data_IF_071199100953
#
_entry.id   IF_071199100953
#
_cell.length_a   1.000
_cell.length_b   1.000
_cell.length_c   1.000
_cell.angle_alpha   90.00
_cell.angle_beta   90.00
_cell.angle_gamma   90.00
#
_symmetry.space_group_name_H-M   'P 1'
#
loop_
_entity.id
_entity.type
_entity.pdbx_description
1 polymer ?
#
# COMPACT_ATOMS: atom_id res chain seq x y z
N UNK A 1 -7.26 24.14 -3.56
CA UNK A 1 -7.06 24.91 -3.12
C UNK A 1 -7.35 26.51 -2.63
N UNK A 2 -8.11 27.01 -3.90
CA UNK A 2 -9.15 28.16 -4.05
C UNK A 2 -10.10 28.10 -2.68
N UNK A 3 -11.18 27.15 -1.93
CA UNK A 3 -11.96 26.80 -0.80
C UNK A 3 -10.70 27.27 0.35
N UNK A 4 -9.86 26.78 0.68
CA UNK A 4 -8.73 26.74 2.05
C UNK A 4 -8.51 28.19 2.26
N UNK A 5 -8.43 29.06 0.83
CA UNK A 5 -7.50 30.02 0.96
C UNK A 5 -8.75 31.07 1.08
N UNK A 6 -10.08 30.93 0.37
CA UNK A 6 -11.26 31.35 0.49
C UNK A 6 -11.60 31.55 2.14
N UNK A 7 -11.58 30.29 2.49
CA UNK A 7 -12.39 29.99 3.79
C UNK A 7 -11.53 30.42 5.00
N UNK A 8 -10.21 30.29 4.96
CA UNK A 8 -8.86 29.98 6.11
C UNK A 8 -7.75 31.04 6.29
N UNK A 9 -7.56 31.84 4.52
CA UNK A 9 -6.62 32.25 4.86
C UNK A 9 -5.45 31.51 4.14
N UNK A 10 -4.91 30.29 3.90
CA UNK A 10 -4.19 29.34 3.69
C UNK A 10 -3.64 30.04 2.42
N UNK A 11 -2.30 30.05 2.50
CA UNK A 11 -1.51 30.11 0.67
C UNK A 11 -0.29 28.69 0.83
N UNK A 12 -0.32 28.05 -0.03
CA UNK A 12 0.04 27.00 -0.56
C UNK A 12 1.29 27.18 -1.65
N UNK A 13 2.52 27.03 -1.32
CA UNK A 13 3.63 26.18 -2.51
C UNK A 13 3.90 24.91 -2.58
N UNK A 14 3.63 23.79 -3.75
CA UNK A 14 3.95 22.71 -3.21
C UNK A 14 4.49 22.02 -5.26
N UNK A 15 5.04 21.41 -5.16
CA UNK A 15 5.95 20.58 -6.26
C UNK A 15 5.19 19.07 -6.03
N UNK A 16 4.61 18.46 -7.72
CA UNK A 16 4.15 16.89 -7.69
C UNK A 16 5.30 16.11 -9.00
N UNK A 17 6.05 15.39 -8.21
CA UNK A 17 6.32 14.91 -9.83
C UNK A 17 6.26 13.17 -9.61
N UNK A 18 6.16 12.79 -10.94
CA UNK A 18 6.39 11.32 -11.20
C UNK A 18 7.38 10.73 -11.18
N UNK A 19 7.99 9.13 -11.47
CA UNK A 19 8.95 8.49 -11.12
C UNK A 19 8.94 7.48 -12.83
N UNK A 20 7.85 8.43 -13.85
CA UNK A 20 8.01 7.53 -15.07
C UNK A 20 9.04 8.14 -15.96
N UNK A 21 9.67 7.45 -16.88
CA UNK A 21 10.51 8.23 -17.40
C UNK A 21 9.96 8.89 -18.90
N UNK A 22 8.42 9.48 -18.81
CA UNK A 22 8.32 10.64 -20.22
C UNK A 22 8.20 11.36 -19.03
N UNK A 23 8.98 12.87 -19.60
CA UNK A 23 9.25 13.75 -19.22
C UNK A 23 8.51 14.41 -18.84
N UNK A 24 7.11 14.49 -18.69
CA UNK A 24 5.76 15.21 -18.69
C UNK A 24 5.22 15.31 -17.40
N UNK A 25 5.47 14.28 -16.30
CA UNK A 25 4.81 14.21 -15.32
C UNK A 25 5.42 15.35 -13.95
N UNK A 26 5.84 16.32 -14.51
CA UNK A 26 6.11 17.47 -13.22
C UNK A 26 4.45 18.37 -13.33
N UNK A 27 4.46 19.09 -12.11
CA UNK A 27 3.74 19.49 -11.59
C UNK A 27 4.11 20.64 -10.17
N UNK A 28 4.01 22.01 -10.88
CA UNK A 28 4.19 23.09 -9.92
C UNK A 28 2.99 23.89 -9.53
N UNK A 29 2.21 24.41 -8.23
CA UNK A 29 1.29 24.91 -8.28
C UNK A 29 1.88 25.89 -7.15
N UNK A 30 1.23 27.52 -7.15
CA UNK A 30 1.28 28.36 -5.95
C UNK A 30 -0.18 28.95 -6.08
N UNK A 31 -0.94 29.44 -4.55
CA UNK A 31 -1.83 30.68 -4.90
C UNK A 31 -0.72 31.92 -4.75
N UNK A 32 -2.10 32.82 -4.75
CA UNK A 32 -1.09 34.24 -5.25
C UNK A 32 -0.53 34.70 -4.33
N UNK A 33 -0.50 34.40 -2.76
CA UNK A 33 -0.33 34.99 -1.82
C UNK A 33 1.16 34.21 -1.72
N UNK A 34 1.82 33.15 -2.35
CA UNK A 34 2.80 32.63 -1.91
C UNK A 34 3.30 32.22 -3.62
N UNK A 35 2.86 33.44 -4.58
CA UNK A 35 3.58 33.28 -6.17
C UNK A 35 5.11 33.78 -5.74
N UNK A 36 5.89 33.16 -6.86
CA UNK A 36 7.51 33.63 -6.78
C UNK A 36 8.15 32.84 -4.98
N UNK A 37 7.53 32.10 -4.57
CA UNK A 37 7.82 31.25 -3.74
C UNK A 37 9.08 30.73 -3.88
N UNK A 38 9.13 29.98 -4.83
CA UNK A 38 9.84 28.88 -5.24
C UNK A 38 11.32 29.58 -5.86
N UNK A 39 10.99 30.99 -6.56
CA UNK A 39 11.96 31.69 -7.08
C UNK A 39 12.78 32.50 -5.89
N UNK A 40 12.25 32.84 -5.04
CA UNK A 40 12.88 33.48 -3.99
C UNK A 40 13.30 32.36 -2.99
N UNK A 41 12.66 31.83 -2.47
CA UNK A 41 13.48 30.98 -1.34
C UNK A 41 14.16 29.56 -2.20
N UNK A 42 13.75 28.92 -2.66
CA UNK A 42 14.63 28.16 -3.43
C UNK A 42 15.40 28.44 -4.24
N UNK A 43 15.58 30.09 -5.05
CA UNK A 43 16.14 30.19 -5.81
C UNK A 43 15.88 29.40 -7.60
N UNK A 44 15.11 28.80 -7.67
CA UNK A 44 14.75 28.26 -8.49
C UNK A 44 13.04 28.46 -9.60
N UNK A 45 12.83 28.66 -10.58
CA UNK A 45 12.17 28.60 -11.59
C UNK A 45 10.79 27.47 -11.36
N UNK A 46 9.69 27.67 -11.66
CA UNK A 46 8.55 25.80 -12.13
C UNK A 46 9.62 25.30 -12.75
N UNK A 47 10.37 25.19 -13.64
CA UNK A 47 10.96 23.94 -14.51
C UNK A 47 11.97 23.33 -13.58
N UNK A 48 12.48 24.64 -13.17
CA UNK A 48 14.40 23.91 -12.09
C UNK A 48 13.56 23.31 -10.99
N UNK A 49 12.30 23.90 -10.73
CA UNK A 49 12.34 23.27 -9.15
C UNK A 49 11.63 21.91 -9.35
N UNK A 50 10.90 21.38 -10.58
CA UNK A 50 10.22 20.46 -10.72
C UNK A 50 11.46 19.28 -10.95
N UNK A 51 12.47 19.97 -12.27
CA UNK A 51 13.62 19.14 -12.48
C UNK A 51 14.22 19.02 -11.34
N UNK A 52 14.50 19.68 -10.14
CA UNK A 52 15.37 19.48 -8.83
C UNK A 52 14.75 18.03 -8.45
N UNK A 53 12.93 18.15 -7.77
CA UNK A 53 12.72 17.35 -7.64
C UNK A 53 12.58 15.98 -8.33
N UNK A 54 12.78 16.04 -9.62
CA UNK A 54 12.65 15.13 -9.85
C UNK A 54 13.51 14.36 -10.11
N UNK A 55 15.19 14.74 -10.02
CA UNK A 55 16.40 14.41 -9.56
C UNK A 55 16.43 14.01 -8.76
N UNK A 56 15.76 14.38 -7.45
CA UNK A 56 15.81 13.87 -5.73
C UNK A 56 14.99 12.29 -5.76
N UNK A 57 13.89 12.36 -6.88
CA UNK A 57 13.27 11.01 -7.30
C UNK A 57 13.77 10.04 -7.53
N UNK A 58 14.53 10.20 -8.65
CA UNK A 58 15.60 9.84 -9.41
C UNK A 58 16.87 8.80 -8.61
N UNK A 59 17.65 9.98 -7.94
CA UNK A 59 19.08 9.58 -6.71
C UNK A 59 18.14 8.67 -5.88
N UNK A 60 17.28 8.86 -5.21
CA UNK A 60 16.62 7.99 -3.87
C UNK A 60 16.42 6.50 -5.21
N UNK A 61 15.57 6.46 -5.90
CA UNK A 61 15.32 5.76 -6.38
C UNK A 61 16.80 4.29 -7.21
N UNK A 62 17.26 5.35 -7.32
CA UNK A 62 19.01 4.47 -7.69
C UNK A 62 19.43 3.91 -6.97
N UNK A 63 19.93 4.89 -5.48
CA UNK A 63 20.11 4.18 -4.54
C UNK A 63 19.86 3.01 -3.95
N UNK A 64 18.16 3.26 -3.96
CA UNK A 64 17.65 1.73 -3.41
C UNK A 64 18.43 0.72 -4.38
N UNK A 65 18.14 0.93 -5.79
CA UNK A 65 18.33 -0.21 -6.55
C UNK A 65 19.89 -0.65 -6.07
N UNK A 66 20.79 0.22 -5.67
CA UNK A 66 21.96 0.16 -5.60
C UNK A 66 22.46 -0.71 -4.37
N UNK A 67 21.87 -0.28 -3.54
CA UNK A 67 21.89 -0.89 -1.82
C UNK A 67 20.89 -2.19 -2.33
N UNK A 68 20.31 -2.47 -2.89
CA UNK A 68 19.90 -4.15 -3.29
C UNK A 68 20.56 -4.70 -4.01
N UNK A 69 21.19 -4.46 -4.80
CA UNK A 69 22.37 -5.40 -5.55
C UNK A 69 23.88 -5.13 -4.88
N UNK A 70 24.29 -4.67 -3.72
CA UNK A 70 25.13 -4.63 -2.69
C UNK A 70 24.47 -5.68 -2.12
N UNK A 71 23.77 -5.73 -1.22
CA UNK A 71 23.16 -6.46 -0.30
C UNK A 71 22.82 -7.92 -0.83
N UNK A 72 22.76 -7.99 -2.48
CA UNK A 72 22.36 -9.19 -3.28
C UNK A 72 23.96 -9.83 -3.29
N UNK A 73 25.05 -9.25 -3.39
CA UNK A 73 26.71 -9.14 -3.53
C UNK A 73 26.81 -9.74 -2.52
N UNK A 74 26.83 -9.26 -1.24
CA UNK A 74 27.27 -9.65 0.08
C UNK A 74 26.38 -11.11 0.44
N UNK A 75 25.47 -11.38 -0.01
CA UNK A 75 24.95 -12.93 0.09
C UNK A 75 25.68 -13.81 -1.03
N UNK A 76 26.04 -13.44 -1.68
CA UNK A 76 27.06 -14.44 -2.85
C UNK A 76 28.61 -14.81 -2.50
N UNK A 77 29.28 -14.04 -1.33
CA UNK A 77 30.51 -14.98 -1.05
C UNK A 77 30.41 -14.99 0.41
N UNK A 78 29.77 -15.57 1.06
CA UNK A 78 29.97 -16.19 2.32
C UNK A 78 29.57 -17.82 2.33
N UNK A 79 30.83 -19.28 2.26
CA UNK A 79 30.56 -20.31 3.00
C UNK A 79 29.54 -20.57 3.88
N UNK A 80 28.73 -21.22 3.38
CA UNK A 80 27.71 -21.86 3.89
C UNK A 80 27.56 -21.89 5.36
N UNK A 81 27.04 -20.83 6.05
CA UNK A 81 26.12 -20.65 7.22
C UNK A 81 24.91 -20.85 7.06
N UNK A 82 24.15 -22.30 7.09
CA UNK A 82 22.46 -22.16 7.17
C UNK A 82 21.97 -20.98 7.91
N UNK A 83 21.64 -19.97 7.62
CA UNK A 83 20.84 -19.31 8.23
C UNK A 83 19.74 -19.90 9.08
N UNK A 84 19.77 -19.70 10.16
CA UNK A 84 18.24 -20.26 10.98
C UNK A 84 17.39 -19.55 10.54
N UNK A 85 16.35 -20.10 10.55
CA UNK A 85 14.59 -19.58 10.46
C UNK A 85 14.72 -18.18 11.09
N UNK A 86 14.67 -18.53 12.58
CA UNK A 86 14.77 -17.54 13.11
C UNK A 86 15.26 -15.98 13.21
N UNK A 87 16.80 -16.05 12.14
CA UNK A 87 17.08 -14.66 11.79
C UNK A 87 16.96 -13.99 10.56
N UNK A 88 16.19 -15.01 9.59
CA UNK A 88 15.45 -14.55 8.35
C UNK A 88 13.97 -13.77 9.04
N UNK A 89 13.21 -14.38 10.01
CA UNK A 89 12.12 -14.06 10.51
C UNK A 89 12.92 -12.29 11.11
N UNK A 90 13.15 -12.29 11.84
CA UNK A 90 14.00 -11.18 12.93
C UNK A 90 14.36 -10.24 11.82
N UNK A 91 14.98 -10.48 10.79
CA UNK A 91 15.57 -9.37 9.79
C UNK A 91 14.27 -9.02 8.95
N UNK A 92 13.01 -9.91 9.23
CA UNK A 92 11.88 -9.48 7.99
C UNK A 92 10.98 -8.59 8.95
N UNK A 93 10.69 -8.85 10.40
CA UNK A 93 10.37 -7.87 11.53
C UNK A 93 10.70 -6.92 11.54
N UNK A 94 12.10 -6.82 11.81
CA UNK A 94 13.23 -5.54 11.62
C UNK A 94 12.97 -4.52 10.45
N UNK A 95 12.70 -5.13 9.35
CA UNK A 95 12.67 -4.85 8.12
C UNK A 95 11.16 -3.64 7.95
N UNK A 96 9.73 -4.64 8.55
CA UNK A 96 8.43 -4.47 8.37
C UNK A 96 8.56 -3.26 9.68
N UNK A 97 9.26 -3.29 10.59
CA UNK A 97 9.19 -2.45 11.82
C UNK A 97 9.50 -1.37 12.02
N UNK A 98 11.06 -1.32 11.23
CA UNK A 98 11.35 -0.09 10.56
C UNK A 98 10.75 0.53 8.97
N UNK A 99 9.76 0.39 8.67
CA UNK A 99 9.21 0.83 7.35
C UNK A 99 10.10 1.18 6.25
N UNK A 100 11.57 0.30 6.03
CA UNK A 100 12.34 0.61 5.38
C UNK A 100 12.14 -0.34 4.24
N UNK A 101 11.40 -1.41 4.15
CA UNK A 101 10.54 -1.94 3.09
C UNK A 101 9.47 -1.29 3.38
N UNK A 102 8.90 0.00 3.14
CA UNK A 102 7.50 0.40 2.50
C UNK A 102 7.31 -0.25 1.43
N UNK A 103 6.25 -1.42 1.94
CA UNK A 103 5.33 -2.07 1.09
C UNK A 103 5.46 -2.37 -0.21
N UNK A 104 6.46 -2.77 -0.77
CA UNK A 104 7.32 -3.26 -1.41
C UNK A 104 6.12 -4.46 -2.63
N UNK A 105 5.49 -5.05 -1.74
CA UNK A 105 4.39 -6.14 -1.91
C UNK A 105 3.32 -5.31 -2.70
N UNK A 106 2.89 -4.19 -2.53
CA UNK A 106 2.29 -3.53 -2.79
C UNK A 106 2.30 -2.53 -4.51
N UNK A 107 3.95 -2.17 -4.92
CA UNK A 107 4.34 -1.50 -5.38
C UNK A 107 4.70 -1.55 -6.70
N UNK A 108 3.38 -1.57 -6.90
CA UNK A 108 3.50 -2.28 -8.90
C UNK A 108 2.52 -1.02 -9.37
N UNK A 109 2.47 -0.49 -10.32
CA UNK A 109 1.48 0.33 -11.17
C UNK A 109 0.51 0.51 -10.62
N UNK A 110 0.34 -0.39 -10.27
CA UNK A 110 -1.78 -0.58 -10.13
C UNK A 110 -1.51 -1.56 -8.69
N UNK A 111 -2.23 -1.27 -7.82
CA UNK A 111 -2.89 -2.35 -6.52
C UNK A 111 -3.11 -3.81 -7.09
N UNK A 112 -2.51 -4.44 -6.72
CA UNK A 112 -2.56 -5.89 -7.65
C UNK A 112 -3.94 -6.65 -6.81
N UNK A 113 -5.15 -5.93 -6.92
CA UNK A 113 -6.79 -6.32 -6.34
C UNK A 113 -7.03 -8.02 -6.47
N UNK A 114 -6.59 -8.30 -7.52
CA UNK A 114 -7.24 -9.60 -7.86
C UNK A 114 -5.83 -10.52 -7.36
N UNK A 115 -4.51 -10.32 -7.22
CA UNK A 115 -3.34 -11.26 -6.57
C UNK A 115 -3.21 -11.05 -5.33
N UNK A 116 -4.31 -9.73 -4.89
CA UNK A 116 -4.04 -9.36 -3.32
C UNK A 116 -3.77 -10.35 -2.10
N UNK A 117 -4.58 -11.42 -2.48
CA UNK A 117 -4.84 -12.54 -0.97
C UNK A 117 -2.90 -13.23 -1.42
N UNK A 118 -3.13 -13.58 -2.94
CA UNK A 118 -1.87 -14.47 -2.52
C UNK A 118 0.01 -13.37 -2.37
N UNK A 119 -0.69 -12.26 -2.41
CA UNK A 119 0.71 -11.37 -2.24
C UNK A 119 0.41 -11.33 -0.83
N UNK A 120 -0.21 -10.92 -0.08
CA UNK A 120 -0.57 -11.03 1.47
C UNK A 120 -0.29 -12.49 2.38
N UNK A 121 -0.67 -13.35 1.62
CA UNK A 121 0.35 -15.26 1.53
C UNK A 121 2.18 -14.91 1.55
N UNK A 122 2.07 -14.94 0.59
CA UNK A 122 3.83 -14.48 0.04
C UNK A 122 4.60 -14.24 1.31
N UNK A 123 3.80 -12.37 1.59
CA UNK A 123 4.42 -11.95 2.53
C UNK A 123 4.52 -11.63 3.98
N UNK A 124 3.50 -13.16 3.93
CA UNK A 124 3.05 -13.38 5.47
C UNK A 124 2.42 -12.07 6.04
N UNK A 125 1.44 -11.47 5.69
CA UNK A 125 0.83 -10.53 6.19
C UNK A 125 -0.93 -11.07 6.12
N UNK A 126 -1.72 -10.44 7.64
CA UNK A 126 -2.80 -10.52 7.71
C UNK A 126 -3.50 -9.41 7.43
N UNK A 127 -4.53 -9.47 6.76
CA UNK A 127 -5.09 -7.92 6.81
C UNK A 127 -6.55 -8.06 7.60
N UNK A 128 -6.64 -7.10 8.93
CA UNK A 128 -8.04 -7.59 9.48
C UNK A 128 -8.99 -5.99 9.65
N UNK A 129 -9.80 -6.58 9.97
CA UNK A 129 -11.08 -5.41 10.13
C UNK A 129 -11.82 -4.84 8.52
N UNK A 130 -11.92 -6.10 7.76
CA UNK A 130 -11.90 -5.84 6.72
C UNK A 130 -13.60 -5.13 6.20
N UNK A 131 -13.67 -4.14 5.80
CA UNK A 131 -15.27 -3.78 5.40
C UNK A 131 -16.14 -4.82 4.77
N UNK A 132 -17.37 -5.09 5.16
CA UNK A 132 -18.44 -5.81 4.83
C UNK A 132 -18.55 -5.21 3.30
N UNK A 133 -17.48 -5.44 2.41
CA UNK A 133 -17.91 -4.87 0.75
C UNK A 133 -17.02 -6.31 -0.07
N UNK A 134 -17.19 -6.08 -1.14
CA UNK A 134 -16.38 -7.19 -2.28
C UNK A 134 -14.98 -7.41 -1.80
N UNK A 135 -14.46 -8.65 -1.20
CA UNK A 135 -13.41 -8.78 -1.11
C UNK A 135 -12.29 -8.60 -2.53
N UNK A 136 -10.69 -8.53 -2.46
CA UNK A 136 -9.93 -8.67 -3.28
C UNK A 136 -10.11 -9.54 -4.32
N UNK A 137 -10.28 -9.54 -5.77
CA UNK A 137 -10.50 -10.95 -6.33
C UNK A 137 -11.71 -10.90 -6.23
N UNK A 138 -12.75 -11.34 -5.48
CA UNK A 138 -14.23 -11.79 -5.27
C UNK A 138 -14.72 -10.85 -6.69
N UNK A 139 -15.35 -11.75 -7.67
CA UNK A 139 -16.23 -11.56 -8.35
C UNK A 139 -17.77 -11.20 -8.05
N UNK A 140 -18.47 -10.48 -8.70
CA UNK A 140 -19.38 -9.70 -8.63
C UNK A 140 -20.72 -10.90 -9.68
N UNK A 141 -21.45 -11.49 -8.55
CA UNK A 141 -22.89 -12.86 -9.41
C UNK A 141 -22.75 -12.65 -10.81
N UNK A 142 -23.73 -10.70 -10.75
CA UNK A 142 -24.60 -10.54 -11.82
C UNK A 142 -23.90 -9.67 -12.79
N UNK A 143 -21.93 -10.10 -13.44
CA UNK A 143 -22.03 -9.54 -14.00
C UNK A 143 -21.31 -10.34 -15.65
N UNK A 144 -21.66 -10.72 -16.04
CA UNK A 144 -20.95 -11.38 -17.41
C UNK A 144 -19.72 -11.74 -17.66
N UNK A 145 -19.07 -10.11 -16.97
CA UNK A 145 -17.41 -10.11 -17.17
C UNK A 145 -16.54 -9.52 -15.57
N UNK A 146 -16.15 -10.32 -15.07
CA UNK A 146 -15.23 -9.48 -14.13
C UNK A 146 -14.34 -8.47 -14.05
N UNK A 147 -14.25 -7.15 -13.26
CA UNK A 147 -13.04 -6.23 -13.94
C UNK A 147 -12.62 -5.86 -12.77
N UNK A 148 -12.77 -6.77 -11.76
CA UNK A 148 -11.68 -6.35 -10.78
C UNK A 148 -11.84 -5.63 -9.61
N UNK A 149 -10.92 -4.47 -9.51
CA UNK A 149 -11.32 -3.37 -8.50
C UNK A 149 -12.55 -2.21 -9.02
N UNK A 150 -12.99 -2.65 -10.27
CA UNK A 150 -14.12 -1.80 -10.87
C UNK A 150 -15.31 -2.16 -10.54
N UNK A 151 -15.32 -3.22 -9.90
CA UNK A 151 -16.74 -3.94 -9.57
C UNK A 151 -16.89 -3.38 -8.08
N UNK A 152 -16.07 -2.60 -7.49
CA UNK A 152 -16.72 -1.77 -6.42
C UNK A 152 -17.43 -0.41 -7.06
N UNK A 153 -18.82 -0.66 -5.98
CA UNK A 153 -19.44 0.79 -6.29
C UNK A 153 -18.81 1.90 -5.45
N UNK A 154 -19.04 3.19 -5.68
CA UNK A 154 -18.53 4.32 -5.29
C UNK A 154 -18.54 4.19 -3.42
N UNK A 155 -19.82 3.69 -2.98
CA UNK A 155 -20.07 3.34 -1.40
C UNK A 155 -19.26 2.04 -1.08
N UNK A 156 -19.15 1.32 -1.68
CA UNK A 156 -17.56 0.67 -1.08
C UNK A 156 -16.73 0.95 -1.12
N UNK A 157 -16.29 1.60 -2.23
CA UNK A 157 -14.78 2.25 -1.82
C UNK A 157 -14.82 3.18 -1.39
N UNK A 158 -16.03 3.79 -0.84
CA UNK A 158 -16.17 5.15 0.77
C UNK A 158 -15.61 4.07 1.88
N UNK A 159 -16.70 3.44 1.84
CA UNK A 159 -15.99 2.05 2.96
C UNK A 159 -14.69 1.84 3.20
N UNK A 160 -13.94 1.41 2.19
CA UNK A 160 -12.81 0.67 2.24
C UNK A 160 -11.73 2.37 2.84
N UNK A 161 -12.32 3.02 1.96
CA UNK A 161 -11.25 4.36 2.93
C UNK A 161 -12.01 5.29 4.24
N UNK A 162 -13.18 5.33 4.46
CA UNK A 162 -13.41 4.61 5.59
C UNK A 162 -12.74 4.39 6.94
N UNK A 163 -12.82 3.13 6.71
CA UNK A 163 -12.20 2.12 7.55
C UNK A 163 -10.59 1.79 7.57
N UNK A 164 -9.70 2.72 6.27
CA UNK A 164 -8.20 3.04 6.31
C UNK A 164 -7.88 4.47 6.94
N UNK A 165 -8.85 4.85 7.33
CA UNK A 165 -8.93 6.56 7.87
C UNK A 165 -9.61 6.44 9.38
N UNK A 166 -9.78 4.89 9.72
CA UNK A 166 -10.22 4.67 11.26
C UNK A 166 -9.28 4.78 12.09
N UNK A 167 -9.25 5.37 13.44
CA UNK A 167 -8.22 5.19 14.26
C UNK A 167 -8.78 4.46 15.51
N UNK A 168 -9.90 3.91 15.00
CA UNK A 168 -10.26 2.82 16.27
C UNK A 168 -10.41 1.54 16.57
N UNK A 169 -10.30 0.69 17.31
CA UNK A 169 -9.81 -0.78 17.61
C UNK A 169 -10.89 -1.35 16.44
N UNK A 170 -11.32 -0.96 15.50
CA UNK A 170 -11.79 -1.52 14.79
C UNK A 170 -11.24 -1.35 13.41
N UNK A 171 -9.94 -0.75 13.08
CA UNK A 171 -9.46 -0.23 12.11
C UNK A 171 -8.80 -0.98 11.36
N UNK A 172 -9.09 -1.14 9.51
CA UNK A 172 -8.14 -1.87 8.70
C UNK A 172 -6.93 -1.92 8.99
N UNK A 173 -6.47 -3.22 9.35
CA UNK A 173 -5.26 -3.23 9.60
C UNK A 173 -4.02 -4.58 8.77
N UNK A 174 -2.80 -4.60 8.34
CA UNK A 174 -1.95 -5.31 8.24
C UNK A 174 -1.00 -5.38 8.89
N UNK A 175 -1.19 -7.26 9.32
CA UNK A 175 -0.69 -7.63 10.74
C UNK A 175 0.56 -9.12 9.99
N UNK A 176 1.97 -7.84 10.51
CA UNK A 176 2.61 -9.51 9.87
C UNK A 176 2.47 -10.85 10.49
N UNK A 177 2.53 -11.91 10.47
CA UNK A 177 2.69 -12.64 10.87
C UNK A 177 3.51 -14.17 10.31
N UNK A 178 4.67 -14.38 10.78
CA UNK A 178 5.79 -15.08 10.00
C UNK A 178 5.88 -16.40 10.12
N UNK A 179 5.38 -16.80 11.09
CA UNK A 179 5.15 -17.94 11.92
C UNK A 179 3.85 -18.75 10.96
N UNK A 180 2.73 -18.02 10.57
CA UNK A 180 1.81 -18.79 9.88
C UNK A 180 2.41 -18.59 8.38
N UNK A 181 3.08 -18.27 8.14
CA UNK A 181 3.18 -18.02 6.29
C UNK A 181 2.77 -19.42 5.73
N UNK A 182 3.51 -20.54 6.09
CA UNK A 182 2.95 -21.57 5.21
C UNK A 182 1.75 -22.26 5.47
N UNK A 183 0.75 -21.42 6.68
CA UNK A 183 -0.41 -21.83 6.36
C UNK A 183 -1.42 -21.04 5.84
N UNK A 184 -1.00 -19.61 5.46
CA UNK A 184 -1.34 -18.86 5.12
C UNK A 184 -1.45 -18.85 3.32
N UNK A 185 0.02 -19.82 2.87
CA UNK A 185 0.45 -20.12 1.19
C UNK A 185 -0.58 -21.03 1.35
N UNK A 186 -0.77 -21.79 1.69
CA UNK A 186 -1.60 -23.17 1.68
C UNK A 186 -3.02 -23.05 1.86
N UNK A 187 -3.43 -21.86 1.73
CA UNK A 187 -5.06 -21.17 2.52
C UNK A 187 -5.52 -22.07 3.78
N UNK A 188 -4.97 -22.62 4.62
CA UNK A 188 -4.69 -23.26 5.88
C UNK A 188 -5.85 -22.14 6.75
N UNK A 189 -5.07 -20.84 6.88
CA UNK A 189 -5.64 -19.96 7.42
C UNK A 189 -5.83 -18.57 6.32
N UNK A 190 -6.54 -18.27 6.60
CA UNK A 190 -7.21 -16.64 6.05
C UNK A 190 -6.14 -15.23 6.17
N UNK A 191 -5.64 -14.70 4.54
CA UNK A 191 -5.26 -13.65 4.60
C UNK A 191 -5.96 -12.40 4.76
N UNK A 192 -7.16 -12.26 4.73
CA UNK A 192 -8.00 -11.19 5.17
C UNK A 192 -8.89 -11.83 5.81
N UNK A 193 -9.22 -10.98 7.29
CA UNK A 193 -10.28 -10.79 8.11
C UNK A 193 -11.39 -9.91 8.34
N UNK A 194 -12.76 -10.28 7.93
CA UNK A 194 -13.59 -9.38 7.95
C UNK A 194 -13.66 -8.21 9.08
N UNK A 195 -14.13 -7.45 9.50
CA UNK A 195 -14.71 -6.63 10.50
C UNK A 195 -15.87 -7.86 11.79
N UNK A 196 -15.95 -7.52 12.78
CA UNK A 196 -16.89 -8.39 13.39
C UNK A 196 -18.38 -8.45 12.49
N UNK A 197 -18.97 -9.28 12.29
CA UNK A 197 -20.37 -9.05 12.09
C UNK A 197 -21.85 -7.82 13.18
N UNK A 198 -22.17 -6.77 12.74
CA UNK A 198 -22.88 -6.15 13.44
C UNK A 198 -24.03 -6.76 14.22
N UNK A 199 -24.83 -6.87 15.46
CA UNK A 199 -25.05 -7.13 16.11
C UNK A 199 -26.83 -7.67 15.72
N UNK A 200 -27.21 -6.98 14.53
CA UNK A 200 -28.54 -7.82 13.70
C UNK A 200 -27.92 -8.29 13.02
N UNK A 201 -26.78 -8.82 12.28
CA UNK A 201 -26.06 -9.41 10.93
C UNK A 201 -26.85 -10.74 11.52
N UNK A 202 -26.85 -11.65 10.54
CA UNK A 202 -27.48 -13.29 10.29
C UNK A 202 -26.37 -14.01 10.60
N UNK A 203 -25.24 -13.84 10.39
CA UNK A 203 -23.48 -13.98 10.17
C UNK A 203 -23.01 -14.10 11.62
N UNK A 204 -22.99 -15.27 12.17
CA UNK A 204 -22.29 -15.20 13.64
C UNK A 204 -20.46 -15.00 13.42
N UNK A 205 -20.07 -14.84 12.54
CA UNK A 205 -18.61 -14.71 12.18
C UNK A 205 -18.28 -13.58 11.32
N UNK A 206 -16.62 -13.69 11.57
CA UNK A 206 -16.31 -12.21 10.57
C UNK A 206 -16.09 -13.34 9.57
N UNK A 207 -16.57 -12.76 8.33
CA UNK A 207 -15.92 -12.95 6.62
C UNK A 207 -14.37 -13.46 6.45
N UNK A 208 -14.09 -14.40 6.02
CA UNK A 208 -12.43 -14.46 5.67
C UNK A 208 -12.29 -15.41 4.76
N UNK A 209 -11.16 -14.60 3.75
CA UNK A 209 -10.39 -14.40 2.73
C UNK A 209 -9.19 -15.33 2.50
N UNK A 210 -9.21 -16.35 1.92
CA UNK A 210 -8.28 -17.60 2.20
C UNK A 210 -6.67 -16.98 0.59
N UNK A 211 -5.86 -17.38 0.59
CA UNK A 211 -4.73 -16.94 -0.58
C UNK A 211 -5.51 -17.55 -1.69
N UNK A 212 -6.26 -18.76 -1.67
CA UNK A 212 -6.81 -19.66 -2.92
C UNK A 212 -8.21 -18.74 -3.09
N UNK A 213 -8.60 -17.28 -2.85
CA UNK A 213 -9.84 -16.91 -3.13
C UNK A 213 -10.96 -17.39 -2.57
N UNK A 214 -10.74 -18.78 -1.90
CA UNK A 214 -12.29 -19.20 -1.46
C UNK A 214 -12.91 -18.16 -0.11
N UNK A 215 -14.09 -17.89 -0.03
CA UNK A 215 -14.25 -16.73 0.96
C UNK A 215 -15.41 -17.72 2.17
N UNK A 216 -14.81 -17.91 2.91
CA UNK A 216 -15.53 -18.46 4.27
C UNK A 216 -16.82 -17.44 5.01
N UNK A 217 -17.57 -17.81 5.59
CA UNK A 217 -18.36 -17.02 6.17
C UNK A 217 -18.94 -17.51 7.34
N UNK A 218 -18.40 -18.61 8.06
CA UNK A 218 -18.99 -19.63 8.70
C UNK A 218 -17.60 -19.86 10.19
N UNK A 219 -16.52 -19.01 9.65
CA UNK A 219 -15.65 -19.03 10.66
C UNK A 219 -14.32 -20.12 10.29
#
# INVERSE_FOLDING_TARGET
>A
FTSLLKAHGIEAAFVIAGSNQDASLGYAYTTPGAEDFFLERCRADTDAIIGHFKTHIYNRSSLASVTEVFETEKLGKGKGKERSHDDFIRRRRSDWASGRHGQTWASGKLLPWKHLPQKLAQNALVCENWPEVLFPGQERSSRSKPKGISDLTIVECSQIVAATRDNGPHKLQFRFDPYNKADLSTSRKPVIIGAPPPYDSKLTHAMRLFSNGKIDYNG
#
